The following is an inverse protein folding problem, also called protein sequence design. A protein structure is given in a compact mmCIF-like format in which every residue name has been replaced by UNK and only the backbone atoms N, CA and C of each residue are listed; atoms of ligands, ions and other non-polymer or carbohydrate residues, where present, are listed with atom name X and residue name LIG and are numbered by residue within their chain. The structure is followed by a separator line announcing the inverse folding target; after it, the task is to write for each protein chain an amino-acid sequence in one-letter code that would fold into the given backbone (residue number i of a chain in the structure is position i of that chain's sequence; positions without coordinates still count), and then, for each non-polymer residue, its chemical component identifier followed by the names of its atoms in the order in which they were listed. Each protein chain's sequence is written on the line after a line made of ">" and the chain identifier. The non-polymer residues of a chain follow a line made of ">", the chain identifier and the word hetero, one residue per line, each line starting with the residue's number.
data_IF_850886073916
#
_entry.id   IF_850886073916
#
_cell.length_a   1.000
_cell.length_b   1.000
_cell.length_c   1.000
_cell.angle_alpha   90.00
_cell.angle_beta   90.00
_cell.angle_gamma   90.00
#
_symmetry.space_group_name_H-M   'P 1'
#
loop_
_entity.id
_entity.type
_entity.pdbx_description
1 polymer ?
#
# COMPACT_ATOMS: atom_id res chain seq x y z
N UNK A 1 5.09 9.04 -14.00
CA UNK A 1 6.37 8.48 -14.64
C UNK A 1 6.87 7.45 -13.57
N UNK A 2 7.54 6.61 -14.21
CA UNK A 2 8.57 5.47 -13.01
C UNK A 2 9.56 6.06 -11.83
N UNK A 3 9.13 6.20 -10.78
CA UNK A 3 10.36 6.61 -10.43
C UNK A 3 11.55 5.42 -9.62
N UNK A 4 12.41 6.06 -9.09
CA UNK A 4 13.52 5.18 -8.12
C UNK A 4 12.60 4.51 -6.74
N UNK A 5 13.14 3.25 -6.20
CA UNK A 5 12.37 2.60 -5.41
C UNK A 5 13.03 3.19 -4.40
N UNK A 6 12.71 3.64 -3.17
CA UNK A 6 12.94 4.45 -2.01
C UNK A 6 13.38 3.23 -0.94
N UNK A 7 14.94 3.27 -0.01
CA UNK A 7 15.52 2.13 0.07
C UNK A 7 15.93 2.51 1.76
N UNK A 8 16.15 3.82 2.01
CA UNK A 8 15.67 4.79 2.98
C UNK A 8 15.30 3.96 3.95
N UNK A 9 15.68 3.34 4.76
CA UNK A 9 15.08 2.54 6.53
C UNK A 9 14.15 3.85 7.00
N UNK A 10 15.19 5.26 7.37
CA UNK A 10 14.81 6.09 8.39
C UNK A 10 13.50 6.88 7.80
N UNK A 11 13.46 6.96 6.00
CA UNK A 11 12.64 7.36 5.53
C UNK A 11 11.19 6.76 5.53
N UNK A 12 11.49 5.53 5.42
CA UNK A 12 9.88 4.43 5.10
C UNK A 12 9.81 4.28 6.66
N UNK A 13 10.42 4.63 7.57
CA UNK A 13 9.66 4.93 8.98
C UNK A 13 9.17 5.65 9.50
N UNK A 14 8.94 6.31 9.10
CA UNK A 14 7.99 7.66 9.13
C UNK A 14 6.96 7.56 9.18
N UNK A 15 5.80 8.18 9.80
CA UNK A 15 4.64 8.37 8.74
C UNK A 15 4.19 8.60 7.89
N UNK A 16 3.42 8.47 6.93
CA UNK A 16 3.08 9.70 5.70
C UNK A 16 1.47 10.15 6.33
N UNK A 17 1.55 11.35 5.82
CA UNK A 17 0.45 12.41 5.38
C UNK A 17 -0.60 12.01 4.74
N UNK A 18 -1.99 12.33 5.19
CA UNK A 18 -2.61 12.52 4.64
C UNK A 18 -3.05 13.00 2.79
N UNK A 19 -3.21 12.58 1.97
CA UNK A 19 -3.16 12.51 0.67
C UNK A 19 -4.71 13.42 0.36
N UNK A 20 -4.49 14.48 -0.28
CA UNK A 20 -5.35 15.40 -1.13
C UNK A 20 -5.38 15.50 -2.79
N UNK A 21 -5.91 15.67 -3.16
CA UNK A 21 -6.81 15.70 -4.98
C UNK A 21 -5.48 16.41 -5.34
N UNK A 22 -4.80 17.44 -4.81
CA UNK A 22 -3.47 17.67 -5.36
C UNK A 22 -2.20 16.65 -5.60
N UNK A 23 -2.63 15.63 -4.90
CA UNK A 23 -1.69 14.35 -5.07
C UNK A 23 -2.04 13.26 -6.34
N UNK A 24 -2.77 13.37 -7.18
CA UNK A 24 -3.57 12.56 -8.42
C UNK A 24 -2.17 12.27 -8.97
N UNK A 25 -1.19 12.95 -9.26
CA UNK A 25 -0.18 12.68 -10.04
C UNK A 25 0.67 11.78 -9.87
N UNK A 26 1.13 12.10 -7.97
CA UNK A 26 1.57 10.56 -7.44
C UNK A 26 1.09 9.64 -7.58
N UNK A 27 -0.31 9.16 -7.35
CA UNK A 27 -0.88 8.16 -7.58
C UNK A 27 -0.73 7.63 -9.20
N UNK A 28 -0.45 8.61 -9.89
CA UNK A 28 -0.13 7.92 -11.26
C UNK A 28 0.83 7.36 -11.60
N UNK A 29 1.88 8.32 -10.93
CA UNK A 29 3.38 7.42 -10.91
C UNK A 29 3.79 6.23 -9.72
N UNK A 30 2.80 6.19 -9.09
CA UNK A 30 2.90 5.07 -8.51
C UNK A 30 2.13 3.79 -8.85
N UNK A 31 1.58 4.37 -10.04
CA UNK A 31 1.03 2.91 -10.68
C UNK A 31 1.78 2.91 -11.54
N UNK A 32 2.38 3.53 -11.87
CA UNK A 32 3.18 3.18 -13.38
C UNK A 32 4.62 2.69 -13.02
N UNK A 33 5.15 3.00 -11.69
CA UNK A 33 6.15 2.39 -11.09
C UNK A 33 5.78 1.06 -10.87
N UNK A 34 4.70 0.63 -10.15
CA UNK A 34 4.25 -0.84 -9.85
C UNK A 34 4.01 -1.59 -10.73
N UNK A 35 3.56 -0.91 -12.11
CA UNK A 35 3.66 -1.83 -13.57
C UNK A 35 4.82 -2.03 -13.45
N UNK A 36 6.06 -0.81 -13.63
CA UNK A 36 7.12 -1.34 -14.11
C UNK A 36 7.80 -2.67 -13.35
N UNK A 37 7.54 -2.84 -12.29
CA UNK A 37 8.00 -4.07 -11.03
C UNK A 37 7.02 -5.16 -11.16
N UNK A 38 5.83 -5.53 -11.99
CA UNK A 38 5.23 -6.18 -12.13
C UNK A 38 5.52 -7.93 -11.38
N UNK A 39 6.63 -7.92 -12.10
CA UNK A 39 7.19 -9.24 -12.55
C UNK A 39 7.47 -9.88 -10.64
N UNK A 40 7.94 -8.84 -9.70
CA UNK A 40 8.06 -9.08 -8.79
C UNK A 40 7.62 -8.52 -7.54
N UNK A 41 6.77 -7.15 -7.62
CA UNK A 41 5.72 -6.58 -6.81
C UNK A 41 4.11 -6.59 -7.08
N UNK A 42 3.40 -6.52 -5.97
CA UNK A 42 1.38 -6.89 -6.38
C UNK A 42 1.43 -5.70 -5.98
N UNK A 43 1.98 -4.63 -4.65
CA UNK A 43 1.56 -3.71 -4.60
C UNK A 43 2.48 -2.22 -4.27
N UNK A 44 2.22 -1.39 -3.48
CA UNK A 44 3.09 -0.12 -3.39
C UNK A 44 2.48 0.74 -2.87
N UNK A 45 3.37 1.61 -1.70
CA UNK A 45 2.70 2.39 -0.94
C UNK A 45 3.95 3.77 -1.36
N UNK A 46 3.18 4.77 -1.33
CA UNK A 46 3.90 6.08 -1.63
C UNK A 46 5.28 6.91 -1.46
N UNK A 47 5.77 5.63 0.20
CA UNK A 47 6.22 6.34 0.68
C UNK A 47 8.24 5.87 0.03
N UNK A 48 7.47 4.11 -0.93
CA UNK A 48 8.20 3.46 -2.11
C UNK A 48 8.80 4.11 -2.66
N UNK A 49 8.18 4.89 -3.05
CA UNK A 49 8.86 6.27 -4.64
C UNK A 49 9.19 7.85 -3.88
N UNK A 50 9.16 7.63 -2.42
CA UNK A 50 9.82 8.77 -2.19
C UNK A 50 8.69 9.70 -1.49
N UNK A 51 7.62 9.85 -1.48
CA UNK A 51 6.66 10.51 -0.98
C UNK A 51 6.02 10.36 0.13
N UNK A 52 6.06 11.01 0.76
CA UNK A 52 5.32 10.58 2.54
C UNK A 52 3.99 10.97 2.66
N UNK A 53 3.02 10.30 1.70
CA UNK A 53 1.53 10.87 1.60
C UNK A 53 0.93 9.49 1.43
N UNK A 54 -0.34 9.45 2.11
CA UNK A 54 -1.30 8.08 2.65
C UNK A 54 -2.25 7.33 1.12
N UNK A 55 -1.14 6.86 0.10
CA UNK A 55 -1.71 6.52 -1.19
C UNK A 55 -0.88 5.14 -1.27
N UNK A 56 -1.88 4.18 -1.76
CA UNK A 56 -1.43 2.69 -2.10
C UNK A 56 -1.91 2.43 -2.88
N UNK A 57 -1.10 1.17 -4.04
CA UNK A 57 -1.80 0.77 -5.19
C UNK A 57 -1.09 -0.64 -5.59
N UNK A 58 -2.49 -1.40 -5.68
CA UNK A 58 -1.62 -2.97 -5.84
C UNK A 58 -2.96 -3.49 -6.61
N UNK A 59 -2.47 -4.69 -6.83
CA UNK A 59 -3.09 -5.63 -8.08
C UNK A 59 -4.38 -6.36 -7.22
N UNK A 60 -5.43 -6.21 -7.72
CA UNK A 60 -6.89 -7.09 -7.62
C UNK A 60 -7.35 -7.73 -9.19
N UNK A 61 -6.74 -8.78 -8.34
CA UNK A 61 -7.35 -10.30 -9.06
C UNK A 61 -7.21 -9.25 -11.18
N UNK A 62 -5.77 -8.86 -11.20
CA UNK A 62 -5.48 -8.81 -12.57
C UNK A 62 -6.27 -7.35 -13.07
N UNK A 63 -6.18 -6.84 -11.85
CA UNK A 63 -6.00 -5.19 -12.42
C UNK A 63 -5.48 -4.35 -11.30
N UNK A 64 -5.24 -3.09 -11.40
CA UNK A 64 -4.50 -2.74 -10.60
C UNK A 64 -5.67 -1.63 -9.86
N UNK A 65 -5.52 -1.60 -8.55
CA UNK A 65 -6.80 -0.46 -8.02
C UNK A 65 -5.16 0.52 -7.07
N UNK A 66 -6.35 1.72 -7.01
CA UNK A 66 -5.47 3.25 -6.24
C UNK A 66 -6.00 3.25 -4.89
N UNK A 67 -5.72 3.68 -3.65
CA UNK A 67 -6.48 3.84 -2.71
C UNK A 67 -5.31 5.39 -2.14
N UNK A 68 -6.50 6.55 -2.03
CA UNK A 68 -6.30 7.24 -1.24
C UNK A 68 -6.90 7.74 0.34
N UNK A 69 -5.55 7.65 0.97
CA UNK A 69 -6.45 7.53 2.73
C UNK A 69 -7.05 6.53 3.83
N UNK A 70 -6.19 5.25 2.86
CA UNK A 70 -6.87 3.76 3.47
C UNK A 70 -6.48 3.57 4.63
N UNK A 71 -7.92 2.93 5.41
CA UNK A 71 -8.09 2.87 7.08
C UNK A 71 -8.77 1.63 7.01
N UNK A 72 -8.06 0.61 7.82
CA UNK A 72 -8.66 -0.65 8.43
C UNK A 72 -9.66 -0.23 9.53
N UNK A 73 -11.22 -0.37 9.01
CA UNK A 73 -12.16 -0.15 9.72
C UNK A 73 -12.41 -1.60 10.69
N UNK A 74 -12.66 -2.58 10.10
CA UNK A 74 -12.67 -3.75 11.10
C UNK A 74 -11.93 -5.07 10.03
N UNK A 75 -11.67 -5.93 10.88
CA UNK A 75 -10.92 -7.28 10.86
C UNK A 75 -11.25 -8.52 11.65
N UNK A 76 -10.90 -9.61 10.77
CA UNK A 76 -11.33 -10.62 11.82
C UNK A 76 -10.50 -11.95 10.88
N UNK A 77 -9.85 -13.10 11.41
CA UNK A 77 -9.33 -14.04 11.16
C UNK A 77 -7.36 -13.63 11.47
N UNK A 78 -7.42 -13.70 12.51
CA UNK A 78 -5.55 -13.57 12.68
C UNK A 78 -4.92 -14.35 12.00
N UNK A 79 -4.11 -14.11 11.32
CA UNK A 79 -3.02 -15.11 10.87
C UNK A 79 -1.51 -14.58 11.10
N UNK A 80 -0.64 -15.62 10.95
CA UNK A 80 0.85 -15.38 10.92
C UNK A 80 1.28 -15.43 9.65
N UNK A 81 2.13 -14.53 8.48
CA UNK A 81 2.68 -14.38 7.54
C UNK A 81 3.73 -14.12 7.53
N UNK A 82 4.82 -14.46 6.54
CA UNK A 82 6.27 -13.77 6.37
C UNK A 82 6.42 -13.23 5.17
N UNK A 83 6.65 -11.55 4.92
CA UNK A 83 6.47 -10.95 3.67
C UNK A 83 7.81 -10.37 3.52
N UNK A 84 8.36 -10.25 2.39
CA UNK A 84 8.67 -9.42 1.92
C UNK A 84 8.35 -7.87 1.08
N UNK A 85 9.48 -6.70 1.01
CA UNK A 85 9.29 -5.57 0.31
C UNK A 85 10.20 -4.99 -1.02
N UNK A 86 9.83 -4.65 -1.72
CA UNK A 86 10.72 -4.35 -2.73
C UNK A 86 12.25 -3.46 -2.38
N UNK A 87 11.70 -2.37 -1.29
CA UNK A 87 12.64 -1.36 -0.85
C UNK A 87 12.68 -1.44 0.05
N UNK A 88 12.86 -3.14 0.55
CA UNK A 88 13.83 -3.64 1.49
C UNK A 88 14.43 -5.38 1.64
N UNK A 89 15.39 -5.47 2.36
CA UNK A 89 16.13 -6.77 1.80
C UNK A 89 15.02 -8.03 3.01
N UNK A 90 15.70 -8.80 2.71
CA UNK A 90 15.01 -10.09 3.35
C UNK A 90 13.50 -10.18 3.61
N UNK A 91 13.17 -10.80 4.89
CA UNK A 91 11.52 -11.00 4.82
C UNK A 91 11.21 -10.81 6.17
N UNK A 92 10.05 -10.23 6.63
CA UNK A 92 9.70 -10.29 8.00
C UNK A 92 8.50 -11.22 8.51
N UNK A 93 8.56 -11.35 9.94
CA UNK A 93 6.79 -12.05 10.48
C UNK A 93 6.26 -10.98 10.64
N UNK A 94 4.58 -11.04 10.33
CA UNK A 94 3.73 -10.25 10.93
C UNK A 94 2.45 -10.72 10.92
N UNK A 95 1.69 -10.27 11.45
CA UNK A 95 0.06 -10.82 11.45
C UNK A 95 -0.66 -10.43 10.53
N UNK A 96 -1.27 -10.70 10.16
CA UNK A 96 -2.60 -10.52 8.96
C UNK A 96 -3.75 -10.92 9.36
N UNK A 97 -4.67 -10.08 8.58
CA UNK A 97 -6.14 -10.41 9.13
C UNK A 97 -6.63 -11.50 7.71
N UNK A 98 -7.87 -12.54 7.89
CA UNK A 98 -8.29 -13.18 6.68
C UNK A 98 -9.28 -11.90 6.38
N UNK A 99 -10.25 -11.47 6.44
CA UNK A 99 -10.75 -10.67 6.59
C UNK A 99 -10.52 -8.73 6.91
N UNK A 100 -11.20 -8.21 5.77
CA UNK A 100 -10.84 -6.44 6.18
C UNK A 100 -11.71 -6.00 5.63
N UNK A 101 -12.08 -4.95 6.62
CA UNK A 101 -13.35 -3.71 6.07
C UNK A 101 -12.00 -2.45 5.45
N UNK A 102 -12.15 -1.64 4.66
CA UNK A 102 -10.95 -0.41 4.54
C UNK A 102 -12.55 0.60 3.90
N UNK A 103 -11.92 1.33 4.70
CA UNK A 103 -12.87 3.03 4.27
C UNK A 103 -11.28 3.51 3.38
N UNK A 104 -11.43 4.21 2.54
CA UNK A 104 -10.74 5.35 1.69
C UNK A 104 -11.28 5.80 0.67
N UNK A 105 -10.76 6.33 -0.06
CA UNK A 105 -10.97 7.63 -0.67
C UNK A 105 -10.39 7.30 -2.53
N UNK A 106 -11.39 7.27 -3.51
CA UNK A 106 -11.07 6.59 -4.67
C UNK A 106 -10.16 7.88 -6.04
N UNK A 107 -10.00 8.02 -6.30
CA UNK A 107 -8.74 8.95 -7.17
C UNK A 107 -10.17 10.00 -7.86
N UNK A 108 -11.41 10.26 -7.75
CA UNK A 108 -11.93 11.46 -7.27
C UNK A 108 -12.17 12.38 -5.97
N UNK A 109 -11.27 11.27 -5.13
CA UNK A 109 -11.50 11.60 -3.67
C UNK A 109 -12.92 11.63 -3.11
N UNK A 110 -14.30 10.92 -3.45
CA UNK A 110 -15.04 9.65 -3.26
C UNK A 110 -14.55 9.13 -2.21
N UNK A 111 -15.20 8.84 -0.76
CA UNK A 111 -15.21 8.05 0.04
C UNK A 111 -15.90 6.71 -0.34
N UNK A 112 -15.11 5.66 -0.02
CA UNK A 112 -15.50 4.44 -0.75
C UNK A 112 -15.37 3.20 0.83
N UNK A 113 -16.16 2.21 0.68
CA UNK A 113 -16.25 1.40 2.13
C UNK A 113 -16.23 0.07 1.45
N UNK A 114 -15.49 -0.80 1.70
CA UNK A 114 -15.12 -1.92 1.05
C UNK A 114 -14.31 -3.26 1.46
N UNK A 115 -14.86 -4.37 1.62
CA UNK A 115 -14.48 -5.68 2.15
C UNK A 115 -13.69 -5.99 1.24
N UNK A 116 -12.27 -6.61 1.99
CA UNK A 116 -11.09 -8.07 0.99
C UNK A 116 -10.75 -8.85 1.91
N UNK A 117 -10.39 -9.91 0.99
CA UNK A 117 -10.52 -10.94 1.89
C UNK A 117 -9.09 -11.78 0.98
N UNK A 118 -8.81 -12.49 1.67
CA UNK A 118 -7.10 -12.97 1.15
C UNK A 118 -6.37 -12.79 1.12
N UNK A 119 -5.58 -12.45 -0.42
CA UNK A 119 -4.09 -12.21 -0.70
C UNK A 119 -4.59 -11.03 -0.88
N UNK A 120 -5.49 -10.48 -1.90
CA UNK A 120 -5.84 -8.76 -1.69
C UNK A 120 -5.49 -8.17 -0.22
N UNK A 121 -6.36 -9.22 0.45
CA UNK A 121 -6.46 -8.02 1.86
C UNK A 121 -4.88 -8.02 2.45
N UNK A 122 -4.07 -9.35 2.51
CA UNK A 122 -3.31 -9.39 3.09
C UNK A 122 -1.77 -8.23 2.44
N UNK A 123 -2.04 -8.08 0.91
CA UNK A 123 -1.57 -6.78 0.00
C UNK A 123 -1.81 -5.58 0.91
N UNK A 124 -3.06 -5.44 0.73
CA UNK A 124 -3.93 -3.89 1.54
C UNK A 124 -2.73 -3.91 2.41
N UNK A 125 -3.04 -4.97 3.76
CA UNK A 125 -2.84 -4.54 5.00
C UNK A 125 -0.66 -3.95 4.97
N UNK A 126 -0.28 -4.77 3.99
CA UNK A 126 1.35 -4.86 3.65
C UNK A 126 1.72 -3.07 3.64
N UNK A 127 1.03 -2.59 2.39
CA UNK A 127 1.00 -0.99 2.18
C UNK A 127 0.29 -0.31 2.66
N UNK A 128 -0.65 -0.58 3.96
CA UNK A 128 -1.03 0.10 4.91
C UNK A 128 0.00 0.47 5.62
N UNK A 129 0.46 -0.68 6.27
CA UNK A 129 1.80 -0.34 7.02
C UNK A 129 2.85 0.02 6.71
N UNK A 130 2.94 0.55 5.80
CA UNK A 130 4.14 1.04 4.81
C UNK A 130 3.83 3.07 5.20
N UNK A 131 2.11 3.15 5.05
CA UNK A 131 1.38 4.42 5.41
C UNK A 131 1.83 4.50 6.88
N UNK A 132 2.29 3.53 7.58
CA UNK A 132 1.81 3.98 8.59
C UNK A 132 3.30 4.28 9.69
N UNK A 133 4.48 4.32 8.45
CA UNK A 133 5.90 3.95 8.79
C UNK A 133 6.48 2.81 9.69
N UNK A 134 6.06 1.17 9.28
CA UNK A 134 5.84 0.03 9.46
C UNK A 134 7.01 0.03 8.87
N UNK A 135 8.21 -1.01 9.40
CA UNK A 135 9.07 -1.81 8.16
C UNK A 135 8.94 -3.29 8.73
N UNK A 136 7.90 -3.70 7.54
CA UNK A 136 7.55 -4.68 6.99
C UNK A 136 8.22 -5.55 5.30
#
# INVERSE_FOLDING_TARGET
>A
MVREIMKDEAFLAEASEKATAEDTEIARDLLETLEAHKAGCVGMAANMIGVRKRIIAFDHEGSYMVMFNPEIVKKSGAYEAEEGCLSLTGTRKTRRWQSIKVQYQNEKMQIRLKTFTGWTAQIIQHEIDHCNGMII
#
